data_IF_561852923617
#
_entry.id   IF_561852923617
#
_cell.length_a   1.000
_cell.length_b   1.000
_cell.length_c   1.000
_cell.angle_alpha   90.00
_cell.angle_beta   90.00
_cell.angle_gamma   90.00
#
_symmetry.space_group_name_H-M   'P 1'
#
loop_
_entity.id
_entity.type
_entity.pdbx_description
1 polymer ?
#
# COMPACT_ATOMS: atom_id res chain seq x y z
N UNK A 1 -25.19 18.11 59.28
CA UNK A 1 -23.89 17.85 59.65
C UNK A 1 -23.44 18.66 59.05
N UNK A 2 -23.26 19.92 59.61
CA UNK A 2 -22.23 20.57 60.00
C UNK A 2 -20.88 21.12 58.57
N UNK A 3 -21.21 21.93 58.65
CA UNK A 3 -20.13 23.34 59.19
C UNK A 3 -18.95 23.34 58.00
N UNK A 4 -18.53 24.64 57.93
CA UNK A 4 -17.17 25.38 57.91
C UNK A 4 -17.01 26.38 56.87
N UNK A 5 -17.34 27.68 57.28
CA UNK A 5 -16.26 28.54 58.06
C UNK A 5 -16.37 29.63 56.92
N UNK A 6 -16.80 30.78 57.01
CA UNK A 6 -16.41 32.21 56.76
C UNK A 6 -14.93 32.80 57.07
N UNK A 7 -14.05 33.21 56.37
CA UNK A 7 -12.81 34.08 57.20
C UNK A 7 -12.90 35.22 55.59
N UNK A 8 -12.92 36.38 56.03
CA UNK A 8 -12.71 37.87 54.71
C UNK A 8 -12.08 38.94 55.64
N UNK A 9 -11.68 39.94 54.77
CA UNK A 9 -10.93 40.45 54.53
C UNK A 9 -9.35 40.44 53.80
N UNK A 10 -8.48 41.34 52.78
CA UNK A 10 -9.34 42.63 52.40
C UNK A 10 -8.67 43.27 51.11
N UNK A 11 -9.20 44.00 50.56
CA UNK A 11 -8.75 44.28 49.47
C UNK A 11 -7.52 45.47 48.92
N UNK A 12 -6.67 45.47 48.00
CA UNK A 12 -6.50 46.41 47.49
C UNK A 12 -6.53 46.63 46.18
N UNK A 13 -6.92 47.47 45.36
CA UNK A 13 -7.29 47.52 43.88
C UNK A 13 -6.50 48.70 43.39
N UNK A 14 -5.95 48.33 42.29
CA UNK A 14 -5.01 49.27 41.65
C UNK A 14 -4.05 47.94 40.16
N UNK A 15 -4.04 48.11 39.16
CA UNK A 15 -4.55 49.43 37.80
C UNK A 15 -3.97 48.82 37.33
N UNK A 16 -4.15 49.11 35.58
CA UNK A 16 -4.09 48.32 34.21
C UNK A 16 -2.06 48.32 34.12
N UNK A 17 -1.94 47.10 33.68
CA UNK A 17 -0.92 47.35 32.66
C UNK A 17 -0.97 46.38 31.68
N UNK A 18 -1.24 46.95 30.35
CA UNK A 18 -1.22 45.89 29.16
C UNK A 18 0.13 45.39 28.81
N UNK A 19 0.54 44.42 29.27
CA UNK A 19 1.38 43.96 28.92
C UNK A 19 1.98 43.00 27.79
N UNK A 20 2.12 43.57 26.05
CA UNK A 20 2.26 42.69 25.12
C UNK A 20 2.61 41.56 24.82
N UNK A 21 2.11 41.01 23.84
CA UNK A 21 2.87 39.58 23.66
C UNK A 21 4.30 40.02 23.04
N UNK A 22 4.95 39.65 23.69
CA UNK A 22 6.36 38.81 23.38
C UNK A 22 6.37 37.81 22.24
N UNK A 23 7.08 38.00 21.04
CA UNK A 23 6.83 36.71 20.21
C UNK A 23 7.75 35.33 21.09
N UNK A 24 6.63 34.54 21.26
CA UNK A 24 6.44 33.51 21.53
C UNK A 24 8.65 32.46 20.82
N UNK A 25 8.69 32.86 19.85
CA UNK A 25 9.78 32.26 19.32
C UNK A 25 11.25 32.68 20.19
N UNK A 26 11.02 34.10 20.38
CA UNK A 26 12.32 34.44 20.88
C UNK A 26 12.93 33.98 22.50
N UNK A 27 11.45 33.73 23.03
CA UNK A 27 11.42 32.55 24.59
C UNK A 27 11.83 31.37 24.08
N UNK A 28 11.80 30.29 22.93
CA UNK A 28 12.27 28.82 22.97
C UNK A 28 14.22 29.50 22.69
N UNK A 29 14.37 30.22 21.60
CA UNK A 29 15.75 30.47 21.42
C UNK A 29 16.58 30.62 22.76
N UNK A 30 16.56 31.56 23.68
CA UNK A 30 17.06 31.85 24.75
C UNK A 30 16.99 30.50 26.01
N UNK A 31 16.18 29.32 25.57
CA UNK A 31 16.25 28.42 26.21
C UNK A 31 17.40 27.64 26.16
N UNK A 32 17.43 27.36 24.63
CA UNK A 32 18.89 26.47 24.07
C UNK A 32 20.44 27.23 25.26
N UNK A 33 20.42 28.50 25.13
CA UNK A 33 21.10 28.74 25.41
C UNK A 33 21.59 28.51 26.93
N UNK A 34 20.85 27.75 27.71
CA UNK A 34 21.30 27.34 29.36
C UNK A 34 21.80 26.39 29.28
N UNK A 35 23.08 26.00 29.67
CA UNK A 35 24.00 24.65 30.25
C UNK A 35 22.62 23.47 30.72
N UNK A 36 21.92 23.70 31.21
CA UNK A 36 21.21 22.29 31.51
C UNK A 36 20.19 21.54 30.27
N UNK A 37 19.81 22.56 29.64
CA UNK A 37 18.58 22.42 28.39
C UNK A 37 19.45 21.63 27.72
N UNK A 38 20.90 22.24 27.48
CA UNK A 38 22.28 21.76 26.64
C UNK A 38 22.35 20.05 27.10
N UNK A 39 22.80 20.10 28.05
CA UNK A 39 22.92 18.47 28.62
C UNK A 39 22.12 17.51 28.49
N UNK A 40 20.73 18.40 28.86
CA UNK A 40 19.37 17.44 28.73
C UNK A 40 19.20 16.96 26.82
N UNK A 41 19.24 17.69 26.01
CA UNK A 41 19.25 17.70 24.47
C UNK A 41 20.32 16.47 24.06
N UNK A 42 21.38 16.69 24.83
CA UNK A 42 23.22 15.96 24.74
C UNK A 42 22.77 14.64 25.08
N UNK A 43 21.77 14.67 26.54
CA UNK A 43 21.41 13.09 26.86
C UNK A 43 20.37 12.75 26.34
N UNK A 44 19.90 13.38 25.81
CA UNK A 44 18.50 12.83 25.16
C UNK A 44 19.15 11.98 23.58
N UNK A 45 19.98 12.84 22.48
CA UNK A 45 20.36 12.83 21.41
C UNK A 45 21.30 11.30 21.34
N UNK A 46 22.71 11.57 22.85
CA UNK A 46 23.11 10.20 22.83
C UNK A 46 22.08 9.01 23.12
N UNK A 47 21.06 8.96 23.92
CA UNK A 47 20.60 7.58 24.21
C UNK A 47 19.77 7.42 22.95
N UNK A 48 19.34 8.00 21.66
CA UNK A 48 18.64 7.98 20.58
C UNK A 48 19.96 7.19 19.91
N UNK A 49 20.87 7.84 19.90
CA UNK A 49 22.27 7.15 18.76
C UNK A 49 22.81 5.93 19.67
N UNK A 50 22.48 5.66 20.78
CA UNK A 50 22.98 4.65 21.49
C UNK A 50 22.11 3.22 21.05
N UNK A 51 21.01 3.93 21.34
CA UNK A 51 19.55 2.57 20.40
C UNK A 51 19.51 2.45 19.14
N UNK A 52 20.41 3.32 18.01
CA UNK A 52 20.39 3.22 16.73
C UNK A 52 21.58 2.32 16.39
N UNK A 53 22.52 2.50 17.17
CA UNK A 53 23.85 1.66 16.80
C UNK A 53 23.72 0.16 17.52
N UNK A 54 22.68 -0.06 18.58
CA UNK A 54 22.45 -1.34 19.27
C UNK A 54 21.68 -1.64 18.24
N UNK A 55 20.76 -1.34 17.91
CA UNK A 55 19.75 -1.76 16.55
C UNK A 55 20.21 -2.20 15.47
N UNK A 56 21.30 -1.28 14.61
CA UNK A 56 22.31 -2.36 13.53
C UNK A 56 22.93 -3.15 13.99
N UNK A 57 23.47 -3.37 15.01
CA UNK A 57 24.39 -4.36 15.65
C UNK A 57 23.53 -5.46 15.74
N UNK A 58 22.22 -5.41 16.66
CA UNK A 58 21.44 -6.45 16.75
C UNK A 58 20.81 -7.07 14.97
N UNK A 59 20.74 -6.28 14.22
CA UNK A 59 20.55 -6.40 12.88
C UNK A 59 21.82 -7.40 11.93
N UNK A 60 22.72 -6.73 12.44
CA UNK A 60 23.98 -7.41 11.51
C UNK A 60 24.71 -8.63 12.22
N UNK A 61 24.09 -8.83 13.48
CA UNK A 61 24.63 -10.02 14.58
C UNK A 61 23.49 -11.14 14.04
N UNK A 62 22.01 -10.78 13.27
CA UNK A 62 20.78 -12.03 12.85
C UNK A 62 21.56 -11.95 11.66
N UNK A 63 21.81 -10.97 10.70
CA UNK A 63 22.56 -11.75 9.54
C UNK A 63 23.29 -12.54 9.78
N UNK A 64 24.64 -12.27 10.28
CA UNK A 64 25.90 -13.11 10.22
C UNK A 64 25.34 -14.46 11.34
N UNK A 65 24.52 -14.39 12.18
CA UNK A 65 24.03 -16.10 12.58
C UNK A 65 23.23 -17.02 11.80
N UNK A 66 22.40 -16.20 10.91
CA UNK A 66 21.44 -16.79 10.01
C UNK A 66 21.79 -16.60 8.24
N UNK A 67 23.17 -16.06 8.09
CA UNK A 67 23.77 -15.86 7.06
C UNK A 67 24.58 -17.14 6.99
N UNK A 68 25.34 -17.30 8.07
CA UNK A 68 26.16 -19.05 7.77
C UNK A 68 26.09 -19.90 7.14
N UNK A 69 26.63 -20.12 6.00
CA UNK A 69 26.59 -21.05 4.80
C UNK A 69 26.19 -22.38 5.57
N UNK A 70 24.68 -22.83 5.09
CA UNK A 70 25.11 -24.48 5.37
C UNK A 70 26.17 -25.02 4.20
N UNK A 71 27.12 -25.62 4.72
CA UNK A 71 27.75 -26.92 3.49
C UNK A 71 26.66 -27.35 2.54
N UNK A 72 26.51 -26.80 1.90
CA UNK A 72 25.54 -27.18 0.81
C UNK A 72 27.35 -27.96 -0.40
N UNK A 73 27.15 -29.42 0.04
CA UNK A 73 28.06 -30.35 -0.70
C UNK A 73 27.75 -30.46 -2.73
N UNK A 74 29.18 -30.28 -3.17
CA UNK A 74 29.36 -29.95 -4.43
C UNK A 74 28.58 -30.69 -4.89
N UNK A 75 27.09 -30.59 -5.62
CA UNK A 75 26.50 -31.57 -6.69
C UNK A 75 26.31 -30.88 -7.68
N UNK A 76 27.32 -31.90 -8.68
CA UNK A 76 27.57 -31.38 -10.04
C UNK A 76 26.70 -30.71 -10.89
N UNK A 77 26.90 -29.90 -11.50
CA UNK A 77 25.75 -28.97 -12.14
C UNK A 77 25.32 -29.54 -13.58
N UNK A 78 24.85 -30.51 -13.40
CA UNK A 78 24.15 -30.37 -14.87
C UNK A 78 23.35 -29.13 -15.07
N UNK A 79 23.28 -29.29 -16.08
CA UNK A 79 22.94 -27.39 -16.45
C UNK A 79 21.57 -27.39 -15.98
N UNK A 80 20.54 -27.20 -15.61
CA UNK A 80 19.35 -27.47 -14.94
C UNK A 80 19.48 -25.84 -15.57
N UNK A 81 18.26 -25.14 -16.42
CA UNK A 81 17.89 -23.56 -16.76
C UNK A 81 17.25 -23.52 -15.14
N UNK A 82 17.80 -22.39 -15.10
CA UNK A 82 17.24 -21.59 -13.56
C UNK A 82 16.31 -21.39 -13.30
N UNK A 83 15.22 -21.45 -14.65
CA UNK A 83 13.72 -21.13 -14.23
C UNK A 83 13.22 -22.71 -14.06
N UNK A 84 13.64 -24.08 -13.84
CA UNK A 84 13.19 -25.23 -13.24
C UNK A 84 13.30 -25.24 -11.76
N UNK A 85 13.86 -24.82 -11.02
CA UNK A 85 14.34 -25.01 -9.83
C UNK A 85 13.77 -23.51 -9.09
N UNK A 86 12.30 -24.61 -8.49
CA UNK A 86 11.15 -23.82 -7.44
C UNK A 86 12.06 -23.79 -6.00
N UNK A 87 12.92 -22.51 -5.57
CA UNK A 87 12.82 -21.95 -4.62
C UNK A 87 12.17 -22.24 -3.22
N UNK A 88 12.22 -23.72 -2.36
CA UNK A 88 10.85 -23.62 -1.17
C UNK A 88 10.58 -22.35 -0.44
N UNK A 89 12.12 -21.55 0.03
CA UNK A 89 12.04 -20.93 0.95
C UNK A 89 11.08 -19.19 0.64
N UNK A 90 11.77 -19.16 -0.82
CA UNK A 90 10.87 -17.97 -1.70
C UNK A 90 9.55 -18.43 -1.87
N UNK A 91 9.42 -19.56 -2.07
CA UNK A 91 7.66 -19.90 -2.39
C UNK A 91 6.99 -19.61 -0.97
N UNK A 92 7.41 -20.28 0.14
CA UNK A 92 6.76 -19.67 1.56
C UNK A 92 6.99 -18.82 1.77
N UNK A 93 7.82 -17.80 1.63
CA UNK A 93 7.57 -16.60 2.02
C UNK A 93 6.83 -15.94 0.98
N UNK A 94 6.57 -16.13 -0.17
CA UNK A 94 5.13 -15.40 -1.20
C UNK A 94 4.24 -15.89 -0.53
N UNK A 95 3.96 -17.08 -0.36
CA UNK A 95 2.36 -17.65 -0.29
C UNK A 95 2.16 -17.00 0.98
N UNK A 96 2.65 -16.73 2.35
CA UNK A 96 2.69 -16.05 3.57
C UNK A 96 2.17 -14.32 3.61
N UNK A 97 3.13 -14.07 2.55
CA UNK A 97 2.79 -12.38 2.53
C UNK A 97 1.64 -12.78 0.93
N UNK A 98 1.06 -13.54 0.33
CA UNK A 98 -0.25 -13.03 -0.36
C UNK A 98 -1.12 -13.45 0.77
N UNK A 99 -1.11 -14.08 1.28
CA UNK A 99 -2.53 -14.43 2.83
C UNK A 99 -2.37 -13.52 3.71
N UNK A 100 -1.02 -12.49 3.32
CA UNK A 100 -0.99 -11.52 4.17
C UNK A 100 -2.09 -10.00 3.78
N UNK A 101 -1.39 -10.04 2.33
CA UNK A 101 -2.38 -9.37 1.72
C UNK A 101 -3.37 -9.46 1.52
N UNK A 102 -4.02 -10.72 0.68
CA UNK A 102 -4.98 -10.82 0.63
C UNK A 102 -6.33 -10.99 2.36
N UNK A 103 -5.74 -10.94 3.13
CA UNK A 103 -6.10 -10.50 4.67
C UNK A 103 -6.51 -9.52 4.66
N UNK A 104 -5.98 -8.37 3.52
CA UNK A 104 -6.05 -6.81 3.75
C UNK A 104 -8.08 -7.06 3.20
N UNK A 105 -8.10 -7.74 2.36
CA UNK A 105 -9.92 -7.60 1.77
C UNK A 105 -10.51 -7.67 2.79
N UNK A 106 -10.34 -8.51 4.28
CA UNK A 106 -11.01 -8.60 5.31
C UNK A 106 -10.87 -7.24 5.99
N UNK A 107 -9.55 -6.37 6.18
CA UNK A 107 -9.93 -5.53 6.69
C UNK A 107 -10.83 -4.04 5.59
N UNK A 108 -10.42 -4.18 4.33
CA UNK A 108 -11.54 -3.30 3.49
C UNK A 108 -12.86 -3.50 3.51
N UNK A 109 -12.77 -4.57 3.64
CA UNK A 109 -14.60 -5.11 3.61
C UNK A 109 -14.86 -4.46 5.41
N UNK A 110 -14.18 -4.71 6.13
CA UNK A 110 -14.46 -3.74 7.58
C UNK A 110 -14.35 -2.33 7.33
N UNK A 111 -13.55 -1.79 6.95
CA UNK A 111 -13.35 -0.16 6.45
C UNK A 111 -14.73 0.72 5.77
N UNK A 112 -15.34 -0.23 4.65
CA UNK A 112 -16.24 -0.08 3.70
C UNK A 112 -17.67 -0.09 4.81
N UNK A 113 -18.07 -1.25 5.49
CA UNK A 113 -19.10 -1.59 6.13
C UNK A 113 -19.03 -0.34 7.32
N UNK A 114 -18.48 -0.20 8.03
CA UNK A 114 -17.99 0.82 9.31
C UNK A 114 -18.07 2.05 8.60
N UNK A 115 -17.37 2.99 6.94
CA UNK A 115 -18.23 3.96 6.71
C UNK A 115 -19.74 4.13 6.17
N UNK A 116 -20.17 2.67 5.56
CA UNK A 116 -21.22 2.58 5.26
C UNK A 116 -22.30 3.11 6.23
N UNK A 117 -23.94 3.15 5.59
CA UNK A 117 -25.01 2.86 7.30
C UNK A 117 -25.08 1.59 7.25
N UNK A 118 -25.65 2.02 8.28
CA UNK A 118 -26.02 0.66 9.16
C UNK A 118 -27.12 -0.54 8.37
N UNK A 119 -27.61 0.50 7.71
CA UNK A 119 -28.69 -0.12 6.34
C UNK A 119 -28.32 -0.80 5.51
N UNK A 120 -27.24 -0.70 4.74
CA UNK A 120 -26.68 -0.76 3.23
C UNK A 120 -25.45 -1.88 4.02
N UNK A 121 -25.17 -1.83 5.22
CA UNK A 121 -24.12 -2.86 5.59
C UNK A 121 -23.98 -4.25 5.48
N UNK A 122 -25.21 -4.86 5.24
CA UNK A 122 -25.08 -6.19 4.52
C UNK A 122 -24.96 -6.44 2.85
N UNK A 123 -25.13 -4.76 1.88
CA UNK A 123 -25.21 -5.31 0.80
C UNK A 123 -23.61 -4.73 0.22
N UNK A 124 -23.61 -3.88 1.10
CA UNK A 124 -21.55 -3.43 1.10
C UNK A 124 -20.49 -4.80 1.25
N UNK A 125 -20.85 -5.73 1.93
CA UNK A 125 -20.23 -7.17 2.75
C UNK A 125 -20.54 -7.77 1.48
N UNK A 126 -21.56 -7.91 0.97
CA UNK A 126 -21.73 -9.28 -0.21
C UNK A 126 -21.22 -8.37 -1.55
N UNK A 127 -20.93 -7.15 -1.55
CA UNK A 127 -20.16 -7.20 -2.60
C UNK A 127 -18.99 -6.91 -2.87
N UNK A 128 -18.53 -6.90 -1.58
CA UNK A 128 -16.76 -6.93 -1.51
C UNK A 128 -16.10 -8.25 -1.68
N UNK A 129 -17.29 -9.47 -1.02
CA UNK A 129 -16.88 -10.73 -1.40
C UNK A 129 -17.08 -11.24 -2.78
N UNK A 130 -18.24 -10.69 -3.46
CA UNK A 130 -18.45 -11.08 -4.57
C UNK A 130 -17.67 -10.31 -5.53
N UNK A 131 -16.52 -9.36 -5.34
CA UNK A 131 -15.92 -8.62 -5.92
C UNK A 131 -14.45 -9.07 -6.04
N UNK A 132 -14.21 -9.69 -5.03
CA UNK A 132 -13.39 -10.76 -5.11
C UNK A 132 -12.65 -12.06 -5.67
N UNK A 133 -14.21 -12.50 -5.96
CA UNK A 133 -14.60 -14.02 -6.28
C UNK A 133 -14.34 -13.52 -8.23
N UNK A 134 -15.21 -12.72 -8.55
CA UNK A 134 -15.33 -11.88 -9.94
C UNK A 134 -13.24 -11.63 -10.52
N UNK A 135 -12.62 -10.88 -9.33
CA UNK A 135 -11.52 -10.04 -9.38
C UNK A 135 -10.89 -11.78 -9.78
N UNK A 136 -11.19 -12.58 -9.04
CA UNK A 136 -9.99 -14.26 -8.99
C UNK A 136 -10.07 -14.53 -10.57
N UNK A 137 -11.70 -14.82 -10.70
CA UNK A 137 -11.68 -15.34 -12.21
C UNK A 137 -11.41 -14.51 -13.12
N UNK A 138 -11.59 -13.21 -13.50
CA UNK A 138 -10.82 -12.41 -14.28
C UNK A 138 -9.63 -11.98 -14.86
N UNK A 139 -9.22 -12.33 -12.95
CA UNK A 139 -7.70 -11.75 -13.50
C UNK A 139 -6.81 -13.84 -13.67
N UNK A 140 -7.55 -14.72 -13.19
CA UNK A 140 -7.55 -16.28 -13.43
C UNK A 140 -7.74 -16.76 -15.29
N UNK A 141 -8.39 -15.92 -15.88
CA UNK A 141 -9.03 -15.98 -16.91
C UNK A 141 -7.90 -15.18 -18.39
N UNK A 142 -7.42 -13.96 -17.78
CA UNK A 142 -6.95 -13.02 -18.61
C UNK A 142 -6.31 -11.99 -18.12
N UNK A 143 -6.22 -11.47 -16.75
CA UNK A 143 -5.86 -10.61 -16.16
C UNK A 143 -4.19 -10.98 -15.48
N UNK A 144 -4.19 -11.79 -15.63
CA UNK A 144 -2.43 -12.41 -15.47
C UNK A 144 -1.63 -12.83 -16.28
N UNK A 145 -2.92 -12.61 -17.44
CA UNK A 145 -2.37 -12.97 -19.23
C UNK A 145 -1.66 -11.56 -19.34
N UNK A 146 -2.23 -10.43 -19.15
CA UNK A 146 -2.14 -9.13 -19.46
C UNK A 146 -0.80 -8.19 -18.84
N UNK A 147 -1.38 -9.00 -17.60
CA UNK A 147 -0.07 -8.27 -16.75
C UNK A 147 0.96 -8.72 -16.77
N UNK A 148 1.49 -10.24 -16.45
CA UNK A 148 2.45 -10.58 -16.37
C UNK A 148 2.79 -11.80 -17.84
N UNK A 149 1.93 -12.27 -18.22
CA UNK A 149 2.62 -12.80 -19.85
C UNK A 149 3.92 -12.13 -20.46
N UNK A 150 4.39 -12.67 -21.33
CA UNK A 150 5.19 -12.37 -22.69
C UNK A 150 4.31 -11.32 -23.73
N UNK A 151 4.60 -10.79 -23.82
CA UNK A 151 4.16 -9.72 -25.07
C UNK A 151 4.53 -8.67 -25.80
N UNK A 152 3.83 -7.42 -25.62
CA UNK A 152 4.64 -6.18 -26.10
C UNK A 152 4.74 -5.13 -25.58
N UNK A 153 5.15 -4.02 -25.25
CA UNK A 153 5.39 -2.91 -23.53
C UNK A 153 4.47 -2.28 -23.07
N UNK A 154 3.56 -2.95 -24.40
CA UNK A 154 1.83 -2.40 -23.58
C UNK A 154 0.97 -3.16 -23.11
N UNK A 155 1.31 -4.41 -23.61
CA UNK A 155 0.20 -5.77 -22.67
C UNK A 155 0.92 -7.39 -23.37
N UNK A 156 0.53 -8.27 -21.99
CA UNK A 156 0.88 -9.38 -22.34
C UNK A 156 0.24 -10.04 -22.89
N UNK A 157 0.66 -11.03 -23.66
CA UNK A 157 0.03 -12.07 -24.58
C UNK A 157 -0.15 -13.76 -24.32
N UNK A 158 0.72 -14.24 -23.25
CA UNK A 158 0.95 -15.36 -22.95
C UNK A 158 0.09 -15.50 -21.74
N UNK A 159 0.21 -17.18 -20.64
CA UNK A 159 -0.26 -17.29 -19.77
C UNK A 159 -2.25 -17.44 -19.34
N UNK A 160 -2.94 -16.99 -20.76
CA UNK A 160 -4.79 -16.89 -20.84
C UNK A 160 -5.19 -18.13 -19.85
N UNK A 161 -5.68 -17.83 -19.34
CA UNK A 161 -6.37 -19.53 -18.07
C UNK A 161 -5.12 -19.82 -17.32
N UNK A 162 -4.03 -19.85 -17.29
CA UNK A 162 -2.72 -20.05 -17.02
C UNK A 162 -2.05 -21.27 -17.63
N UNK A 163 -2.63 -21.38 -18.66
CA UNK A 163 -2.45 -22.16 -19.88
C UNK A 163 -1.05 -22.18 -20.01
N UNK A 164 0.10 -22.96 -20.25
CA UNK A 164 1.53 -23.16 -20.75
C UNK A 164 2.40 -22.56 -19.26
N UNK A 165 1.47 -22.09 -18.06
CA UNK A 165 2.39 -21.97 -16.83
C UNK A 165 3.17 -22.96 -16.58
N UNK A 166 4.58 -22.46 -16.51
CA UNK A 166 5.92 -23.11 -15.70
C UNK A 166 5.96 -23.62 -14.23
N UNK A 167 6.90 -24.33 -13.89
CA UNK A 167 6.98 -24.44 -12.67
C UNK A 167 7.53 -22.86 -12.02
N UNK A 168 8.17 -22.21 -12.36
CA UNK A 168 8.56 -20.81 -11.81
C UNK A 168 7.97 -19.74 -12.52
N UNK A 169 7.72 -18.83 -11.98
CA UNK A 169 7.54 -17.45 -12.59
C UNK A 169 9.22 -16.71 -13.10
N UNK A 170 9.39 -16.97 -14.42
CA UNK A 170 10.69 -16.28 -15.04
C UNK A 170 11.76 -16.91 -13.58
N UNK A 171 12.92 -15.61 -13.43
CA UNK A 171 13.98 -16.26 -12.72
C UNK A 171 14.28 -16.12 -11.28
N UNK A 172 12.88 -15.61 -10.72
CA UNK A 172 12.42 -15.65 -9.17
C UNK A 172 12.58 -16.89 -8.39
N UNK A 173 12.59 -18.32 -8.70
CA UNK A 173 12.88 -19.19 -7.99
C UNK A 173 11.26 -19.80 -7.64
N UNK A 174 10.41 -18.86 -7.03
CA UNK A 174 8.85 -18.83 -6.99
C UNK A 174 8.11 -19.88 -7.71
N UNK A 175 7.01 -20.46 -6.60
CA UNK A 175 6.27 -21.16 -7.94
C UNK A 175 5.36 -20.70 -8.13
N UNK A 176 5.15 -20.89 -9.83
CA UNK A 176 3.84 -20.14 -10.48
C UNK A 176 2.69 -19.56 -9.25
N UNK A 177 2.03 -20.32 -9.15
CA UNK A 177 0.89 -20.25 -8.61
C UNK A 177 1.33 -19.50 -7.40
N UNK A 178 1.97 -19.55 -7.00
CA UNK A 178 2.25 -18.39 -5.79
C UNK A 178 2.39 -17.35 -6.12
N UNK A 179 3.25 -17.06 -7.09
CA UNK A 179 3.34 -15.67 -7.05
C UNK A 179 1.75 -15.34 -8.75
N UNK A 180 1.07 -16.41 -9.07
CA UNK A 180 0.29 -15.70 -9.45
C UNK A 180 -1.15 -15.41 -8.15
N UNK A 181 -1.15 -16.13 -7.27
CA UNK A 181 -2.00 -15.98 -5.49
C UNK A 181 -1.65 -14.78 -5.19
N UNK A 182 -0.01 -14.36 -5.00
CA UNK A 182 0.28 -13.10 -4.68
C UNK A 182 0.13 -11.95 -5.72
N UNK A 183 0.32 -12.03 -6.59
CA UNK A 183 -0.61 -10.90 -7.53
C UNK A 183 -1.75 -10.80 -7.68
N UNK A 184 -3.05 -11.42 -7.74
CA UNK A 184 -4.29 -11.79 -7.52
C UNK A 184 -4.36 -10.80 -6.41
N UNK A 185 -4.24 -10.96 -5.29
CA UNK A 185 -4.35 -9.81 -3.70
C UNK A 185 -4.04 -8.59 -4.05
N UNK A 186 -3.13 -8.57 -5.27
CA UNK A 186 -2.93 -7.37 -5.33
C UNK A 186 -3.92 -6.76 -6.34
N UNK A 187 -4.23 -7.57 -7.14
CA UNK A 187 -5.68 -7.01 -8.41
C UNK A 187 -6.65 -6.77 -7.54
N UNK A 188 -7.04 -7.88 -6.72
CA UNK A 188 -8.05 -7.72 -5.87
C UNK A 188 -8.06 -6.15 -4.73
N UNK A 189 -7.09 -6.00 -4.12
CA UNK A 189 -6.79 -4.82 -3.40
C UNK A 189 -6.99 -3.38 -4.11
N UNK A 190 -6.48 -3.42 -5.38
CA UNK A 190 -7.07 -2.12 -6.49
C UNK A 190 -8.49 -2.14 -6.75
N UNK A 191 -8.52 -3.22 -6.89
CA UNK A 191 -10.27 -2.98 -6.98
C UNK A 191 -11.34 -2.67 -5.75
N UNK A 192 -11.18 -2.82 -4.52
CA UNK A 192 -11.42 -3.09 -3.57
C UNK A 192 -11.27 -1.42 -3.02
N UNK A 193 -10.28 -0.66 -3.84
CA UNK A 193 -9.96 0.89 -3.46
C UNK A 193 -10.79 1.54 -4.09
N UNK A 194 -11.26 0.77 -5.38
CA UNK A 194 -12.46 1.41 -6.21
C UNK A 194 -13.72 1.38 -5.47
N UNK A 195 -14.23 0.13 -4.93
CA UNK A 195 -15.82 -0.06 -4.83
C UNK A 195 -15.36 0.69 -3.43
N UNK A 196 -14.62 0.96 -2.34
CA UNK A 196 -15.21 1.93 -0.99
C UNK A 196 -14.97 3.32 -1.38
N UNK A 197 -15.03 4.06 -2.40
CA UNK A 197 -15.65 5.42 -2.57
C UNK A 197 -16.91 5.76 -3.17
N UNK A 198 -17.47 3.97 -3.73
CA UNK A 198 -18.48 4.02 -4.55
C UNK A 198 -19.81 3.62 -3.75
N UNK A 199 -19.47 3.39 -2.85
CA UNK A 199 -20.01 2.53 -1.00
C UNK A 199 -21.37 3.00 -0.97
N UNK A 200 -22.41 2.44 -0.91
CA UNK A 200 -24.08 2.86 -0.44
C UNK A 200 -24.55 3.88 -1.55
N UNK A 201 -23.87 3.58 -2.79
CA UNK A 201 -24.89 4.29 -4.17
C UNK A 201 -24.43 3.79 -5.07
N UNK A 202 -23.95 2.76 -5.47
CA UNK A 202 -23.55 1.97 -6.63
C UNK A 202 -24.74 1.08 -7.00
N UNK A 203 -25.15 0.84 -7.85
CA UNK A 203 -25.85 -0.10 -8.09
C UNK A 203 -25.24 -1.66 -8.49
N UNK A 204 -25.71 -2.88 -7.46
CA UNK A 204 -24.88 -4.14 -7.82
C UNK A 204 -24.26 -4.56 -9.21
N UNK A 205 -25.30 -3.85 -10.17
CA UNK A 205 -25.05 -4.13 -11.73
C UNK A 205 -23.06 -3.60 -12.01
N UNK A 206 -23.74 -2.13 -11.62
CA UNK A 206 -22.58 -0.93 -11.50
C UNK A 206 -20.72 -1.68 -10.80
N UNK A 207 -21.42 -2.33 -9.84
CA UNK A 207 -20.45 -2.95 -9.23
C UNK A 207 -19.67 -4.32 -10.34
N UNK A 208 -20.84 -5.00 -10.34
CA UNK A 208 -20.07 -6.03 -11.59
C UNK A 208 -19.60 -5.43 -12.76
N UNK A 209 -19.63 -4.41 -13.47
CA UNK A 209 -19.39 -3.86 -14.60
C UNK A 209 -18.19 -2.71 -14.46
N UNK A 210 -17.89 -2.42 -13.26
CA UNK A 210 -16.45 -1.70 -13.00
C UNK A 210 -15.56 -2.98 -12.18
N UNK A 211 -15.81 -3.89 -12.05
CA UNK A 211 -15.22 -5.03 -11.14
C UNK A 211 -14.78 -5.80 -12.68
N UNK A 212 -15.21 -5.87 -13.69
CA UNK A 212 -14.82 -6.64 -14.59
C UNK A 212 -13.84 -5.05 -15.23
N UNK A 213 -14.03 -4.16 -15.79
CA UNK A 213 -13.17 -2.91 -16.52
C UNK A 213 -11.72 -2.74 -15.55
N UNK A 214 -11.77 -2.84 -13.90
CA UNK A 214 -10.75 -2.32 -13.02
C UNK A 214 -9.85 -3.95 -13.50
N UNK A 215 -10.63 -4.96 -12.75
CA UNK A 215 -9.68 -6.77 -12.30
C UNK A 215 -9.48 -7.45 -13.83
N UNK A 216 -10.50 -6.52 -14.91
CA UNK A 216 -10.21 -7.60 -15.98
C UNK A 216 -9.16 -6.44 -16.98
N UNK A 217 -9.05 -5.54 -17.06
CA UNK A 217 -8.29 -5.02 -17.86
C UNK A 217 -7.30 -3.63 -17.63
N UNK A 218 -7.95 -2.33 -16.94
CA UNK A 218 -7.49 -1.37 -16.57
C UNK A 218 -6.39 -1.65 -15.53
N UNK A 219 -6.62 -2.21 -14.34
CA UNK A 219 -5.09 -3.10 -13.12
C UNK A 219 -4.21 -3.56 -13.97
N UNK A 220 -4.32 -4.76 -14.83
CA UNK A 220 -3.67 -5.59 -15.46
C UNK A 220 -2.79 -5.31 -16.43
N UNK A 221 -3.29 -4.35 -17.19
CA UNK A 221 -2.58 -3.83 -18.02
C UNK A 221 -1.27 -2.16 -18.01
N UNK A 222 -2.49 -1.81 -16.90
CA UNK A 222 -1.45 -0.38 -16.49
C UNK A 222 -0.03 -1.47 -15.52
N UNK A 223 -0.68 -2.43 -14.87
CA UNK A 223 0.41 -3.47 -14.27
C UNK A 223 1.65 -3.95 -15.67
N UNK A 224 1.22 -4.46 -16.18
CA UNK A 224 1.91 -4.94 -17.66
C UNK A 224 3.21 -3.81 -17.69
N UNK A 225 2.79 -2.42 -17.91
CA UNK A 225 3.67 -1.54 -18.23
C UNK A 225 4.59 -1.08 -16.84
N UNK A 226 4.45 -0.93 -15.85
CA UNK A 226 5.11 -1.38 -14.91
C UNK A 226 6.03 -2.12 -14.17
N UNK A 227 5.51 -3.49 -14.26
CA UNK A 227 6.02 -4.64 -13.38
C UNK A 227 5.64 -5.51 -14.73
N UNK A 228 5.39 -5.99 -15.69
CA UNK A 228 5.02 -6.79 -17.06
C UNK A 228 6.58 -7.07 -17.60
N UNK A 229 6.89 -7.63 -17.84
CA UNK A 229 8.04 -8.65 -19.15
C UNK A 229 7.80 -7.58 -20.41
N UNK A 230 8.41 -6.41 -20.17
CA UNK A 230 8.91 -5.51 -21.10
C UNK A 230 8.21 -4.14 -21.34
N UNK A 231 7.57 -4.30 -20.21
CA UNK A 231 6.55 -2.73 -19.96
C UNK A 231 6.99 -1.63 -20.08
N UNK A 232 6.91 -0.76 -21.05
CA UNK A 232 7.37 0.34 -21.51
C UNK A 232 7.42 1.47 -20.23
N UNK A 233 6.57 1.56 -19.16
CA UNK A 233 7.18 2.39 -18.11
C UNK A 233 8.41 2.14 -17.27
N UNK A 234 7.90 0.72 -16.64
CA UNK A 234 9.29 -0.33 -16.09
C UNK A 234 10.79 -0.25 -16.90
N UNK A 235 10.60 -0.14 -18.56
CA UNK A 235 11.72 -0.57 -19.18
C UNK A 235 12.28 0.68 -20.37
N UNK A 236 11.41 1.96 -19.76
CA UNK A 236 12.09 3.30 -20.45
C UNK A 236 12.18 2.82 -22.10
N UNK A 237 12.14 2.21 -22.51
CA UNK A 237 12.15 1.64 -24.19
C UNK A 237 11.81 2.32 -25.21
N UNK A 238 10.36 2.65 -25.06
CA UNK A 238 9.54 3.01 -26.28
C UNK A 238 10.11 4.78 -26.06
N UNK A 239 11.02 5.37 -27.14
CA UNK A 239 11.41 6.79 -27.35
C UNK A 239 10.85 7.82 -28.69
N UNK A 240 9.76 8.25 -28.98
CA UNK A 240 10.23 9.34 -28.96
C UNK A 240 9.31 10.35 -28.44
N UNK A 241 8.82 10.29 -27.11
CA UNK A 241 8.61 11.19 -25.97
C UNK A 241 9.46 11.03 -24.78
N UNK A 242 10.84 10.54 -24.89
CA UNK A 242 11.62 10.60 -23.74
C UNK A 242 12.37 12.10 -24.19
N UNK A 243 11.48 13.48 -23.19
CA UNK A 243 12.33 14.21 -22.73
C UNK A 243 13.25 14.55 -21.47
N UNK A 244 12.71 12.92 -21.10
CA UNK A 244 13.78 13.23 -19.92
C UNK A 244 14.92 11.94 -19.80
N UNK A 245 15.88 13.10 -20.10
CA UNK A 245 17.14 13.05 -20.89
C UNK A 245 18.55 12.45 -19.93
N UNK A 246 17.91 11.30 -18.63
CA UNK A 246 18.66 10.81 -17.62
C UNK A 246 18.62 9.23 -17.53
N UNK A 247 18.01 8.11 -18.48
CA UNK A 247 18.00 7.03 -17.29
C UNK A 247 17.32 6.46 -16.72
N UNK A 248 16.59 7.48 -16.25
CA UNK A 248 15.50 6.89 -14.59
C UNK A 248 14.58 6.47 -14.98
N UNK A 249 14.67 4.88 -14.93
CA UNK A 249 13.43 3.86 -14.99
C UNK A 249 12.31 4.22 -13.83
N UNK A 250 11.12 3.85 -14.53
CA UNK A 250 9.99 4.15 -13.07
C UNK A 250 10.14 2.75 -12.32
N UNK A 251 10.24 3.07 -10.87
CA UNK A 251 10.59 2.48 -10.04
C UNK A 251 8.96 2.29 -9.03
N UNK A 252 7.91 0.89 -8.44
CA UNK A 252 7.22 1.11 -7.92
C UNK A 252 7.31 -0.66 -7.30
N UNK A 253 7.69 -0.23 -6.36
CA UNK A 253 8.35 -1.44 -5.53
C UNK A 253 6.85 -2.37 -5.26
N UNK A 254 5.89 -2.07 -4.49
CA UNK A 254 4.84 -2.56 -3.95
C UNK A 254 3.59 -1.83 -4.29
N UNK A 255 3.46 -1.06 -5.16
CA UNK A 255 1.81 -0.54 -6.02
C UNK A 255 1.57 0.27 -5.38
N UNK A 256 2.57 1.29 -4.78
CA UNK A 256 1.93 2.91 -4.74
C UNK A 256 1.14 3.75 -5.68
N UNK A 257 2.08 2.89 -7.04
CA UNK A 257 1.28 3.77 -8.18
C UNK A 257 0.24 2.68 -8.86
N UNK A 258 0.57 1.75 -9.07
CA UNK A 258 0.12 0.22 -9.83
C UNK A 258 -1.54 0.16 -9.60
N UNK A 259 -1.14 -0.09 -7.32
CA UNK A 259 -2.67 -0.66 -6.96
C UNK A 259 -2.92 0.44 -6.33
N UNK A 260 -2.16 1.91 -5.57
CA UNK A 260 -3.02 2.46 -5.19
C UNK A 260 -3.54 3.74 -5.82
N UNK A 261 -2.39 4.40 -6.73
CA UNK A 261 -2.89 5.62 -7.59
C UNK A 261 -4.01 5.32 -8.86
N UNK A 262 -3.75 3.99 -9.29
CA UNK A 262 -4.34 3.28 -9.94
C UNK A 262 -5.80 3.20 -9.41
N UNK A 263 -6.37 2.83 -8.43
CA UNK A 263 -6.91 2.58 -8.01
C UNK A 263 -7.98 3.86 -7.45
N UNK A 264 -7.20 4.79 -6.69
CA UNK A 264 -7.65 6.18 -6.30
C UNK A 264 -8.18 6.84 -7.66
N UNK A 265 -7.98 6.67 -8.43
CA UNK A 265 -8.23 7.89 -9.90
C UNK A 265 -9.27 7.05 -10.26
N UNK A 266 -9.79 5.48 -10.48
CA UNK A 266 -10.84 4.87 -11.00
C UNK A 266 -11.93 5.18 -10.09
N UNK A 267 -11.52 5.28 -8.84
CA UNK A 267 -11.83 5.77 -7.30
C UNK A 267 -12.97 7.04 -7.63
N UNK A 268 -11.80 8.27 -7.84
CA UNK A 268 -11.96 9.51 -8.05
C UNK A 268 -13.04 9.29 -9.45
N UNK A 269 -13.05 9.04 -10.30
CA UNK A 269 -13.82 8.79 -11.82
C UNK A 269 -15.15 8.18 -11.03
N UNK A 270 -15.19 7.05 -10.60
CA UNK A 270 -16.50 6.79 -10.24
C UNK A 270 -17.24 7.14 -9.21
N UNK A 271 -17.11 8.26 -8.36
CA UNK A 271 -17.43 9.07 -7.77
C UNK A 271 -17.68 10.37 -7.99
N UNK A 272 -16.99 10.86 -9.29
CA UNK A 272 -17.29 12.03 -9.84
C UNK A 272 -18.90 11.59 -10.82
N UNK A 273 -18.73 10.68 -11.33
CA UNK A 273 -19.71 10.17 -12.16
C UNK A 273 -20.92 9.53 -11.62
N UNK A 274 -20.74 9.16 -10.37
CA UNK A 274 -22.33 8.90 -9.30
C UNK A 274 -22.65 9.98 -8.37
N UNK A 275 -21.62 10.71 -8.34
CA UNK A 275 -22.00 12.11 -7.70
C UNK A 275 -21.91 12.03 -6.29
N UNK A 276 -22.83 13.39 -5.73
CA UNK A 276 -22.69 13.42 -4.13
C UNK A 276 -23.73 12.12 -3.56
N UNK A 277 -23.78 11.47 -2.50
CA UNK A 277 -24.51 11.09 -1.46
C UNK A 277 -25.64 11.67 -1.42
N UNK A 278 -27.11 11.23 -1.82
CA UNK A 278 -28.66 11.71 -1.40
C UNK A 278 -28.49 11.91 0.12
N UNK A 279 -28.88 13.12 0.30
CA UNK A 279 -29.10 14.17 1.50
C UNK A 279 -27.69 14.81 2.25
N UNK A 280 -26.45 14.52 1.29
CA UNK A 280 -25.64 15.31 1.54
C UNK A 280 -25.92 16.92 1.15
N UNK A 281 -26.09 18.07 2.30
CA UNK A 281 -25.59 19.12 2.21
C UNK A 281 -24.42 19.39 1.89
N UNK A 282 -24.14 20.46 0.44
CA UNK A 282 -22.58 20.69 0.68
C UNK A 282 -23.24 22.64 0.98
N UNK A 283 -21.89 23.43 1.23
CA UNK A 283 -22.37 24.40 1.35
C UNK A 283 -21.89 25.25 0.39
N UNK A 284 -21.91 26.32 0.30
CA UNK A 284 -21.99 26.99 -1.03
C UNK A 284 -20.71 27.02 -1.91
N UNK A 285 -19.64 27.18 -0.62
CA UNK A 285 -18.08 27.05 -1.06
C UNK A 285 -17.53 25.48 -0.95
N UNK A 286 -18.28 24.38 -0.92
CA UNK A 286 -17.70 22.92 -0.77
C UNK A 286 -17.97 22.59 0.76
#
# INVERSE_FOLDING_TARGET
MLNYTTESYGGLTESCEEKGTQPMIRTRLRRLRDKDTRKLIAVILAGKMLGIVALLFAVKAFGWYFGSQASAATLRQVAVKADDIVNPLNTVWVLVTAFLVFFMQAGFMGLEAGFARSRETVNVLLECVFDTCLCGLLYWAFGFAFQFGTGNGFIGHTYFLLHGAPQTYGTTGVAFLAFWLFQFAFADTASTVTSGAMVGRTAFIGDIWYSIAVSGFIYPIFGHWAWGPGGWLGNMTLHPLSTFTHGAVFRDFAGSTVVHTVGGFIALAGAMALGPRLGRKFKKDG
#
